data_IF_175115518905
#
_entry.id   IF_175115518905
#
_cell.length_a   1.000
_cell.length_b   1.000
_cell.length_c   1.000
_cell.angle_alpha   90.00
_cell.angle_beta   90.00
_cell.angle_gamma   90.00
#
_symmetry.space_group_name_H-M   'P 1'
#
loop_
_entity.id
_entity.type
_entity.pdbx_description
1 polymer ?
#
# COMPACT_ATOMS: atom_id res chain seq x y z
N UNK A 1 6.89 6.17 33.10
CA UNK A 1 7.18 5.92 32.17
C UNK A 1 6.46 4.90 31.95
N UNK A 2 5.62 4.10 31.26
CA UNK A 2 5.30 3.11 30.88
C UNK A 2 6.20 1.97 30.63
N UNK A 3 6.34 0.56 31.08
CA UNK A 3 7.28 -0.16 30.63
C UNK A 3 6.85 -1.33 29.74
N UNK A 4 7.29 -0.84 28.40
CA UNK A 4 6.75 -1.92 27.09
C UNK A 4 7.98 -2.99 26.63
N UNK A 5 7.81 -3.81 26.30
CA UNK A 5 8.71 -5.00 25.96
C UNK A 5 8.17 -5.87 24.74
N UNK A 6 8.58 -6.28 24.02
CA UNK A 6 8.74 -7.47 23.23
C UNK A 6 9.53 -8.56 23.23
N UNK A 7 8.72 -9.69 23.58
CA UNK A 7 9.65 -11.10 23.41
C UNK A 7 8.94 -11.81 22.28
N UNK A 8 9.86 -12.49 21.29
CA UNK A 8 9.66 -13.48 20.11
C UNK A 8 9.80 -14.37 21.56
N UNK A 9 8.33 -15.56 20.41
CA UNK A 9 8.20 -16.94 21.64
C UNK A 9 9.04 -17.75 20.54
N UNK A 10 10.00 -18.36 21.52
CA UNK A 10 11.26 -19.60 20.85
C UNK A 10 10.64 -20.39 20.00
N UNK A 11 11.24 -21.41 19.23
CA UNK A 11 10.41 -22.73 18.49
C UNK A 11 9.01 -22.01 17.93
N UNK A 12 8.54 -20.69 17.48
CA UNK A 12 7.17 -20.39 17.03
C UNK A 12 8.08 -19.47 16.48
N UNK A 13 7.35 -19.53 14.98
CA UNK A 13 8.17 -18.53 13.70
C UNK A 13 6.52 -17.35 13.95
N UNK A 14 7.18 -16.22 13.95
CA UNK A 14 6.35 -15.12 13.93
C UNK A 14 5.89 -14.58 14.94
N UNK A 15 5.57 -15.62 16.21
CA UNK A 15 4.87 -15.18 17.07
C UNK A 15 5.67 -14.23 18.09
N UNK A 16 5.21 -13.58 18.60
CA UNK A 16 5.54 -13.05 20.02
C UNK A 16 4.41 -12.49 21.30
N UNK A 17 4.93 -12.16 21.82
CA UNK A 17 4.24 -11.25 23.22
C UNK A 17 4.88 -9.83 23.34
N UNK A 18 3.56 -8.95 23.11
CA UNK A 18 3.90 -7.66 24.02
C UNK A 18 3.41 -7.26 25.30
N UNK A 19 3.90 -6.71 25.93
CA UNK A 19 3.83 -6.12 27.27
C UNK A 19 4.07 -4.71 27.51
N UNK A 20 2.72 -4.48 28.00
CA UNK A 20 2.68 -2.86 28.28
C UNK A 20 2.27 -3.09 29.98
N UNK A 21 3.17 -2.49 30.97
CA UNK A 21 3.00 -2.89 32.24
C UNK A 21 2.86 -4.18 32.80
N UNK A 22 1.42 -4.26 33.46
CA UNK A 22 0.97 -5.28 33.75
C UNK A 22 0.20 -6.29 33.10
N UNK A 23 0.08 -5.90 31.99
CA UNK A 23 -0.53 -6.18 30.60
C UNK A 23 0.13 -7.05 29.61
N UNK A 24 -0.23 -7.94 29.08
CA UNK A 24 0.46 -8.82 27.76
C UNK A 24 -0.80 -9.41 26.93
N UNK A 25 -0.42 -9.00 25.88
CA UNK A 25 -0.63 -10.00 24.37
C UNK A 25 -0.04 -10.72 23.89
N UNK A 26 -0.50 -11.89 23.79
CA UNK A 26 0.31 -12.65 22.56
C UNK A 26 -0.50 -12.51 20.74
N UNK A 27 1.28 -12.13 20.13
CA UNK A 27 0.68 -11.74 18.66
C UNK A 27 1.20 -12.91 17.63
N UNK A 28 0.83 -12.23 16.40
CA UNK A 28 1.71 -12.60 15.44
C UNK A 28 1.71 -12.20 14.06
N UNK A 29 3.16 -12.10 13.63
CA UNK A 29 3.11 -11.53 12.10
C UNK A 29 2.62 -12.35 11.07
N UNK A 30 3.24 -11.80 9.98
CA UNK A 30 2.79 -12.87 8.56
C UNK A 30 4.14 -13.08 8.09
N UNK A 31 4.91 -12.25 8.25
CA UNK A 31 6.63 -12.58 8.13
C UNK A 31 7.32 -11.77 9.57
N UNK A 32 8.55 -12.84 8.65
CA UNK A 32 9.48 -12.38 9.96
C UNK A 32 9.26 -12.52 11.14
N UNK A 33 10.43 -12.03 12.13
CA UNK A 33 10.32 -11.78 13.96
C UNK A 33 10.06 -10.11 13.45
N UNK A 34 9.29 -10.15 15.18
CA UNK A 34 9.64 -8.26 15.14
C UNK A 34 10.82 -8.20 15.49
N UNK A 35 11.47 -7.15 14.98
CA UNK A 35 12.68 -6.22 14.94
C UNK A 35 12.73 -5.04 16.02
N UNK A 36 11.41 -4.45 15.94
CA UNK A 36 11.09 -3.14 17.35
C UNK A 36 9.48 -2.86 17.48
N UNK A 37 9.52 -1.89 18.06
CA UNK A 37 8.11 -1.08 18.29
C UNK A 37 8.71 0.23 17.99
N UNK A 38 7.39 1.40 17.69
CA UNK A 38 7.09 2.76 17.93
C UNK A 38 5.88 2.94 18.60
N UNK A 39 5.82 3.92 19.43
CA UNK A 39 5.02 4.16 20.14
C UNK A 39 4.37 5.53 19.37
N UNK A 40 2.85 5.50 18.87
CA UNK A 40 2.48 5.63 17.97
C UNK A 40 1.42 6.93 18.83
N UNK A 41 0.71 7.81 18.15
CA UNK A 41 -0.55 8.24 18.23
C UNK A 41 -1.36 8.69 17.43
N UNK A 42 -2.34 7.54 17.12
CA UNK A 42 -3.44 7.53 15.95
C UNK A 42 -4.22 8.75 16.22
N UNK A 43 -4.62 8.80 17.46
CA UNK A 43 -5.63 10.29 17.56
C UNK A 43 -5.25 10.83 19.08
N UNK A 44 -4.84 11.83 18.94
CA UNK A 44 -4.39 13.16 20.22
C UNK A 44 -5.57 13.72 20.90
N UNK A 45 -6.56 13.24 20.46
CA UNK A 45 -7.59 13.92 20.94
C UNK A 45 -8.40 12.56 22.13
N UNK A 46 -7.47 11.25 22.63
CA UNK A 46 -7.93 10.08 23.31
C UNK A 46 -7.14 10.25 24.29
N UNK A 47 -7.11 9.25 25.16
CA UNK A 47 -6.44 8.80 26.33
C UNK A 47 -5.19 7.42 25.80
N UNK A 48 -5.18 6.75 24.74
CA UNK A 48 -5.23 5.68 24.25
C UNK A 48 -3.60 5.81 23.85
N UNK A 49 -2.77 5.24 24.25
CA UNK A 49 -1.34 4.65 23.62
C UNK A 49 -1.51 4.14 22.52
N UNK A 50 -1.16 4.42 21.44
CA UNK A 50 -0.63 2.99 20.41
C UNK A 50 0.70 2.48 19.83
N UNK A 51 1.09 1.13 19.97
CA UNK A 51 1.76 0.77 19.70
C UNK A 51 1.92 -0.12 18.14
N UNK A 52 2.71 0.51 17.75
CA UNK A 52 2.98 0.03 16.53
C UNK A 52 4.21 -1.02 16.07
N UNK A 53 3.95 -2.30 16.20
CA UNK A 53 5.18 -3.45 16.37
C UNK A 53 5.29 -3.60 15.13
N UNK A 54 6.87 -3.47 14.89
CA UNK A 54 7.23 -3.83 13.15
C UNK A 54 7.94 -4.75 13.05
N UNK A 55 8.12 -5.70 11.83
CA UNK A 55 9.17 -6.42 11.16
C UNK A 55 9.55 -5.84 9.51
N UNK A 56 10.95 -6.29 9.02
CA UNK A 56 10.93 -5.63 7.54
C UNK A 56 9.99 -6.37 6.60
N UNK A 57 9.93 -7.31 6.55
CA UNK A 57 9.48 -8.13 5.60
C UNK A 57 10.49 -8.75 4.52
N UNK A 58 10.05 -9.98 3.88
CA UNK A 58 10.88 -9.88 2.56
C UNK A 58 10.71 -8.63 2.00
N UNK A 59 11.86 -8.43 1.11
CA UNK A 59 12.16 -7.00 0.24
C UNK A 59 11.69 -5.75 0.54
N UNK A 60 11.94 -5.41 1.83
CA UNK A 60 11.00 -4.41 2.30
C UNK A 60 9.57 -4.01 2.42
N UNK A 61 8.87 -5.21 2.07
CA UNK A 61 7.47 -5.56 2.16
C UNK A 61 7.42 -5.51 4.04
N UNK A 62 7.47 -4.06 4.48
CA UNK A 62 7.59 -3.85 6.13
C UNK A 62 5.57 -4.24 6.60
N UNK A 63 5.53 -4.39 7.43
CA UNK A 63 4.70 -4.98 8.63
C UNK A 63 4.05 -4.71 9.59
N UNK A 64 3.40 -4.00 9.67
CA UNK A 64 3.17 -3.15 11.51
C UNK A 64 1.85 -3.53 11.87
N UNK A 65 1.86 -4.43 12.98
CA UNK A 65 0.87 -4.83 13.85
C UNK A 65 0.39 -3.89 14.89
N UNK A 66 -1.09 -2.83 15.10
CA UNK A 66 -1.25 -1.85 15.52
C UNK A 66 -1.98 -2.41 16.87
N UNK A 67 -1.57 -2.01 18.30
CA UNK A 67 -2.21 -1.95 19.41
C UNK A 67 -2.57 -0.90 19.98
N UNK A 68 -3.46 -0.95 20.82
CA UNK A 68 -3.78 0.36 21.49
C UNK A 68 -3.98 0.18 22.69
N UNK A 69 -3.66 0.75 23.78
CA UNK A 69 -3.43 0.42 25.21
C UNK A 69 -4.34 1.92 26.12
N UNK A 70 -5.33 1.37 27.04
CA UNK A 70 -5.99 2.20 27.44
C UNK A 70 -5.48 2.52 29.10
N UNK A 71 -4.22 1.91 29.36
CA UNK A 71 -3.73 2.16 30.76
C UNK A 71 -4.60 0.83 31.74
N UNK A 72 -5.16 -0.07 30.99
CA UNK A 72 -5.84 -1.02 31.43
C UNK A 72 -5.55 -2.33 30.83
N UNK A 73 -5.66 -2.09 29.56
CA UNK A 73 -5.79 -3.16 28.46
C UNK A 73 -5.44 -3.13 27.85
N UNK A 74 -4.11 -4.11 26.54
CA UNK A 74 -3.84 -4.19 25.33
C UNK A 74 -4.83 -4.68 24.73
N UNK A 75 -5.01 -3.92 23.35
CA UNK A 75 -6.15 -4.61 22.04
C UNK A 75 -5.59 -4.35 20.76
N UNK A 76 -5.28 -5.21 19.64
CA UNK A 76 -5.28 -5.06 18.67
C UNK A 76 -6.26 -4.71 17.89
N UNK A 77 -5.71 -3.54 17.13
CA UNK A 77 -6.38 -2.27 16.26
C UNK A 77 -6.24 -2.45 15.06
N UNK A 78 -5.25 -3.69 14.14
CA UNK A 78 -5.49 -4.07 12.67
C UNK A 78 -3.75 -3.52 12.35
N UNK A 79 -3.77 -4.50 11.34
CA UNK A 79 -2.59 -4.21 10.27
C UNK A 79 -2.11 -3.72 9.22
N UNK A 80 -1.20 -3.02 9.21
CA UNK A 80 -0.79 -1.65 8.19
C UNK A 80 0.31 -2.72 7.45
N UNK A 81 0.91 -2.60 6.16
CA UNK A 81 1.93 -2.92 5.50
C UNK A 81 2.62 -1.67 5.20
N UNK A 82 3.94 -1.64 4.69
CA UNK A 82 4.70 -0.94 3.93
C UNK A 82 4.80 0.71 4.84
N UNK A 83 5.16 1.51 4.19
CA UNK A 83 5.27 2.77 5.15
C UNK A 83 3.77 3.77 5.69
N UNK A 84 3.76 3.54 6.82
CA UNK A 84 2.51 3.82 7.58
C UNK A 84 3.12 5.29 7.92
N UNK A 85 1.78 6.39 8.04
CA UNK A 85 1.98 8.01 8.44
C UNK A 85 0.99 8.08 8.92
N UNK A 86 1.53 8.60 10.51
CA UNK A 86 0.14 8.53 11.62
C UNK A 86 -0.52 10.03 11.74
N UNK A 87 -1.32 10.85 11.50
CA UNK A 87 -1.63 12.02 11.36
C UNK A 87 -2.13 12.65 12.77
N UNK A 88 -2.44 11.49 13.75
CA UNK A 88 -2.34 12.32 15.48
C UNK A 88 -4.40 12.52 14.98
N UNK A 89 -5.51 12.48 14.01
CA UNK A 89 -6.45 12.61 13.80
C UNK A 89 -7.86 11.81 13.85
N UNK A 90 -7.14 10.28 13.69
CA UNK A 90 -7.91 9.58 13.55
C UNK A 90 -7.49 8.73 11.98
N UNK A 91 -6.16 9.37 11.45
CA UNK A 91 -6.31 9.02 9.75
C UNK A 91 -4.96 8.25 10.36
N UNK A 92 -4.66 7.43 9.20
CA UNK A 92 -3.35 6.87 8.77
C UNK A 92 -3.01 6.94 7.25
N UNK A 93 -2.30 7.08 6.58
CA UNK A 93 -1.83 7.09 5.60
C UNK A 93 -0.87 6.03 5.27
N UNK A 94 -1.17 5.04 4.59
CA UNK A 94 0.47 3.80 4.22
C UNK A 94 0.62 4.07 2.54
N UNK A 95 1.68 4.17 2.88
CA UNK A 95 2.63 4.87 1.32
C UNK A 95 3.28 2.78 0.98
N UNK A 96 2.76 2.55 -0.06
CA UNK A 96 3.14 1.33 -1.03
C UNK A 96 4.05 1.61 -1.97
N UNK A 97 5.23 1.25 -2.64
CA UNK A 97 6.29 0.74 -3.88
C UNK A 97 5.15 0.21 -5.02
N UNK A 98 4.64 0.85 -6.14
CA UNK A 98 4.45 0.06 -7.05
C UNK A 98 5.13 0.29 -8.30
N UNK A 99 6.53 -0.02 -8.72
CA UNK A 99 7.82 -0.05 -9.13
C UNK A 99 8.28 1.65 -9.50
N UNK A 100 7.39 2.23 -10.19
CA UNK A 100 7.45 3.47 -10.58
C UNK A 100 7.00 4.57 -10.17
N UNK A 101 5.98 3.96 -8.80
CA UNK A 101 5.27 5.54 -8.06
C UNK A 101 4.66 5.16 -7.01
N UNK A 102 4.07 5.54 -5.88
CA UNK A 102 3.21 5.04 -4.78
C UNK A 102 2.01 5.68 -4.69
N UNK A 103 1.47 3.88 -4.57
CA UNK A 103 0.18 4.16 -3.65
C UNK A 103 0.05 4.61 -2.58
N UNK A 104 -1.13 5.37 -2.43
CA UNK A 104 -1.63 5.44 -1.37
C UNK A 104 -3.06 5.18 -0.32
N UNK A 105 -2.89 4.12 1.05
CA UNK A 105 -3.94 3.79 0.86
C UNK A 105 -4.28 4.52 2.58
N UNK A 106 -6.10 5.07 2.59
CA UNK A 106 -6.27 5.62 3.66
C UNK A 106 -6.72 4.87 4.67
N UNK A 107 -6.37 4.81 6.04
CA UNK A 107 -7.44 3.88 6.99
C UNK A 107 -7.61 5.09 8.01
N UNK A 108 -8.64 4.87 8.74
CA UNK A 108 -9.52 5.88 9.54
C UNK A 108 -9.40 4.86 10.62
N UNK A 109 -9.74 5.41 12.11
CA UNK A 109 -9.96 5.10 13.43
C UNK A 109 -11.12 4.65 13.67
N UNK A 110 -12.27 3.42 13.23
CA UNK A 110 -13.25 3.32 13.93
C UNK A 110 -13.15 3.41 15.79
N UNK A 111 -13.58 4.30 16.18
CA UNK A 111 -13.64 4.40 17.90
C UNK A 111 -14.22 3.86 18.56
N UNK A 112 -15.70 2.80 17.72
CA UNK A 112 -16.69 2.42 18.33
C UNK A 112 -15.69 0.90 19.00
N UNK A 113 -15.33 0.34 17.65
CA UNK A 113 -14.34 -0.79 17.35
C UNK A 113 -13.22 -1.10 17.72
N UNK A 114 -12.34 0.08 18.28
CA UNK A 114 -10.91 0.92 18.40
C UNK A 114 -10.08 -0.45 17.06
N UNK A 115 -10.64 0.43 16.05
CA UNK A 115 -10.01 -0.71 14.59
C UNK A 115 -9.29 0.05 13.78
N UNK A 116 -8.39 0.51 13.12
CA UNK A 116 -8.43 0.58 11.76
C UNK A 116 -8.98 -0.16 10.68
N UNK A 117 -9.54 0.72 9.81
CA UNK A 117 -10.54 0.66 8.78
C UNK A 117 -10.05 1.20 7.54
N UNK A 118 -9.68 -0.09 6.43
CA UNK A 118 -9.08 0.97 4.67
C UNK A 118 -10.35 1.64 4.59
N UNK A 119 -10.38 2.97 3.73
CA UNK A 119 -11.11 3.47 3.15
C UNK A 119 -11.00 3.12 1.39
N UNK A 120 -11.58 2.02 0.78
CA UNK A 120 -11.13 1.89 -0.46
C UNK A 120 -11.45 3.32 -1.85
N UNK A 121 -10.28 3.16 -2.16
CA UNK A 121 -10.64 4.45 -3.76
C UNK A 121 -10.28 3.42 -5.00
N UNK A 122 -11.16 3.33 -5.81
CA UNK A 122 -11.34 3.16 -7.00
C UNK A 122 -10.32 3.45 -7.81
N UNK A 123 -9.89 4.66 -7.86
CA UNK A 123 -8.47 4.92 -8.38
C UNK A 123 -7.38 5.60 -7.89
N UNK A 124 -6.21 5.27 -7.78
CA UNK A 124 -5.07 6.42 -7.52
C UNK A 124 -4.29 6.82 -8.34
N UNK A 125 -4.04 8.23 -7.65
CA UNK A 125 -3.22 9.19 -8.30
C UNK A 125 -1.82 9.12 -8.30
N UNK A 126 -1.47 8.75 -9.78
CA UNK A 126 0.07 8.72 -10.39
C UNK A 126 0.76 10.08 -10.61
N UNK A 127 0.21 10.44 -11.06
CA UNK A 127 0.97 11.98 -11.72
C UNK A 127 2.03 12.46 -12.12
N UNK A 128 2.99 11.12 -12.93
CA UNK A 128 3.93 10.96 -13.46
C UNK A 128 4.20 11.39 -14.78
N UNK A 129 4.97 12.56 -15.22
CA UNK A 129 5.16 13.28 -16.61
C UNK A 129 6.22 12.34 -17.29
N UNK A 130 6.04 11.45 -18.22
CA UNK A 130 7.10 10.93 -18.93
C UNK A 130 7.28 11.07 -20.23
N UNK A 131 8.16 10.64 -21.18
CA UNK A 131 8.14 10.38 -22.31
C UNK A 131 8.10 9.38 -23.16
N UNK A 132 7.55 8.90 -24.02
CA UNK A 132 7.28 7.38 -25.15
C UNK A 132 8.49 7.36 -25.52
N UNK A 133 9.11 5.99 -25.35
CA UNK A 133 9.95 5.44 -25.88
C UNK A 133 10.04 4.63 -27.25
N UNK A 134 8.76 3.97 -27.00
CA UNK A 134 8.40 2.93 -27.99
C UNK A 134 7.05 3.60 -28.00
N UNK A 135 6.11 3.10 -29.58
CA UNK A 135 4.74 3.79 -29.74
C UNK A 135 3.98 2.65 -29.09
N UNK A 136 2.32 3.11 -28.58
CA UNK A 136 1.73 1.76 -27.94
C UNK A 136 0.67 2.27 -27.66
N UNK A 137 -0.64 1.75 -28.12
CA UNK A 137 -2.13 2.46 -27.63
C UNK A 137 -2.11 2.92 -26.78
N UNK A 138 -3.48 3.85 -26.60
CA UNK A 138 -4.64 3.66 -25.24
C UNK A 138 -6.26 3.82 -26.23
N UNK A 139 -6.72 2.74 -24.93
CA UNK A 139 -8.44 2.72 -25.68
C UNK A 139 -9.14 3.67 -24.88
N UNK A 140 -10.54 3.68 -25.11
CA UNK A 140 -11.43 3.83 -24.90
C UNK A 140 -12.06 3.70 -23.26
N UNK A 141 -11.86 2.61 -22.88
CA UNK A 141 -12.38 2.06 -21.49
C UNK A 141 -11.38 0.83 -21.16
N UNK A 142 -11.32 -0.14 -20.10
CA UNK A 142 -10.64 -1.15 -19.49
C UNK A 142 -11.22 -2.46 -19.69
N UNK A 143 -12.21 -2.63 -20.91
CA UNK A 143 -12.85 -3.49 -21.06
C UNK A 143 -12.97 -3.98 -22.44
N UNK A 144 -12.57 -2.35 -23.49
CA UNK A 144 -12.62 -2.39 -24.86
C UNK A 144 -11.67 -2.14 -25.52
N UNK A 145 -10.90 -3.12 -26.43
CA UNK A 145 -10.05 -2.55 -27.68
C UNK A 145 -10.41 -1.66 -28.25
N UNK A 146 -10.83 -0.94 -28.42
CA UNK A 146 -11.28 0.46 -29.42
C UNK A 146 -9.97 1.64 -28.96
N UNK A 147 -8.97 1.43 -30.00
CA UNK A 147 -8.39 2.53 -29.61
C UNK A 147 -8.31 4.12 -30.08
N UNK A 148 -7.98 4.94 -28.97
CA UNK A 148 -8.07 6.07 -28.99
C UNK A 148 -7.42 6.59 -29.49
N UNK A 149 -6.04 6.56 -29.42
CA UNK A 149 -4.85 7.09 -30.10
C UNK A 149 -3.16 6.03 -29.87
N UNK A 150 -2.32 5.92 -30.88
CA UNK A 150 -1.47 5.43 -30.92
C UNK A 150 -0.41 6.27 -30.39
N UNK A 151 0.24 6.53 -29.13
CA UNK A 151 1.10 7.12 -28.33
C UNK A 151 2.59 7.32 -29.51
N UNK A 152 2.51 8.59 -29.81
CA UNK A 152 4.16 8.64 -30.81
C UNK A 152 5.39 8.70 -29.98
N UNK A 153 6.72 7.60 -30.71
CA UNK A 153 7.80 7.95 -29.94
C UNK A 153 8.28 9.89 -29.64
N UNK A 154 9.15 9.54 -28.63
CA UNK A 154 9.55 10.77 -28.28
C UNK A 154 8.33 11.93 -27.64
N UNK A 155 7.13 11.86 -27.99
CA UNK A 155 5.81 12.57 -27.40
C UNK A 155 5.88 12.55 -25.70
N UNK A 156 5.29 13.35 -25.34
CA UNK A 156 5.42 13.25 -24.04
C UNK A 156 4.31 13.56 -23.51
N UNK A 157 3.72 12.23 -22.26
CA UNK A 157 2.28 11.71 -21.63
C UNK A 157 2.39 12.42 -20.13
N UNK A 158 1.13 12.41 -19.84
CA UNK A 158 1.27 11.84 -18.45
C UNK A 158 0.56 10.73 -18.03
N UNK A 159 1.00 10.05 -16.91
CA UNK A 159 0.32 8.56 -16.79
C UNK A 159 -0.24 9.26 -15.20
N UNK A 160 -1.74 9.32 -15.67
CA UNK A 160 -2.72 10.48 -13.99
C UNK A 160 -2.79 9.25 -13.22
N UNK A 161 -3.94 8.37 -13.52
CA UNK A 161 -4.56 7.48 -12.49
C UNK A 161 -4.30 5.85 -12.96
N UNK A 162 -3.93 5.03 -11.85
CA UNK A 162 -4.29 3.62 -11.96
C UNK A 162 -5.41 3.24 -11.25
N UNK A 163 -5.62 1.98 -11.82
CA UNK A 163 -6.83 0.91 -11.22
C UNK A 163 -5.92 -0.23 -11.20
N UNK A 164 -5.62 -0.77 -9.72
CA UNK A 164 -4.79 -1.97 -9.17
C UNK A 164 -5.86 -3.13 -9.08
N UNK A 165 -7.23 -3.03 -9.53
CA UNK A 165 -7.74 -3.89 -9.46
C UNK A 165 -7.70 -5.57 -10.06
N UNK A 166 -7.62 -6.52 -9.27
CA UNK A 166 -7.31 -7.91 -9.85
C UNK A 166 -8.25 -8.57 -10.83
N UNK A 167 -9.34 -7.84 -10.78
CA UNK A 167 -10.42 -8.52 -11.22
C UNK A 167 -10.21 -8.80 -12.67
N UNK A 168 -9.07 -7.73 -13.61
CA UNK A 168 -8.91 -8.05 -15.04
C UNK A 168 -7.97 -8.69 -15.24
N UNK A 169 -7.32 -9.54 -14.24
CA UNK A 169 -6.13 -10.69 -14.32
C UNK A 169 -6.79 -11.86 -14.40
N UNK A 170 -7.76 -12.44 -13.77
CA UNK A 170 -8.27 -13.84 -13.01
C UNK A 170 -8.35 -14.85 -14.44
N UNK A 171 -8.73 -14.55 -15.80
CA UNK A 171 -8.75 -15.26 -16.50
C UNK A 171 -6.99 -15.30 -17.47
N UNK A 172 -6.29 -14.76 -17.92
CA UNK A 172 -5.52 -14.62 -18.62
C UNK A 172 -3.68 -15.51 -17.59
N UNK A 173 -3.81 -15.05 -16.75
CA UNK A 173 -2.40 -15.35 -16.08
C UNK A 173 -2.08 -16.14 -14.33
N UNK A 174 -2.75 -17.65 -15.47
CA UNK A 174 -2.54 -18.28 -13.92
C UNK A 174 -0.81 -18.82 -13.43
N UNK A 175 -0.20 -18.16 -13.97
CA UNK A 175 1.39 -18.96 -13.97
C UNK A 175 2.31 -17.84 -13.61
N UNK A 176 2.43 -16.30 -13.71
CA UNK A 176 2.69 -15.11 -13.73
C UNK A 176 2.66 -15.07 -11.98
N UNK A 177 3.93 -14.55 -11.17
CA UNK A 177 4.22 -14.40 -10.26
C UNK A 177 4.01 -12.39 -9.94
N UNK A 178 4.11 -11.82 -11.06
CA UNK A 178 3.93 -9.96 -10.96
C UNK A 178 2.69 -9.84 -11.34
N UNK A 179 1.66 -9.56 -10.12
CA UNK A 179 0.65 -9.10 -10.19
C UNK A 179 0.53 -7.59 -11.04
N UNK A 180 1.25 -6.94 -10.71
CA UNK A 180 1.31 -5.36 -11.32
C UNK A 180 0.86 -5.27 -13.14
N UNK A 181 1.38 -6.15 -13.94
CA UNK A 181 1.51 -6.10 -15.05
C UNK A 181 -0.27 -5.84 -15.51
N UNK A 182 -1.69 -6.11 -14.69
CA UNK A 182 -2.56 -5.98 -15.17
C UNK A 182 -2.88 -4.92 -14.62
N UNK A 183 -2.84 -3.93 -14.07
CA UNK A 183 -2.51 -2.87 -13.53
C UNK A 183 -2.91 -1.96 -15.22
N UNK A 184 -4.48 -0.98 -14.66
CA UNK A 184 -5.12 -0.27 -15.57
C UNK A 184 -4.43 1.16 -15.46
N UNK A 185 -3.58 2.08 -16.24
CA UNK A 185 -3.43 3.33 -16.49
C UNK A 185 -4.18 4.24 -17.18
N UNK A 186 -4.63 5.04 -16.27
CA UNK A 186 -5.05 6.50 -17.65
C UNK A 186 -4.57 7.25 -18.07
N UNK A 187 -4.00 7.59 -19.19
CA UNK A 187 -2.80 8.44 -19.78
C UNK A 187 -3.52 9.22 -20.28
N UNK A 188 -2.56 10.71 -20.24
CA UNK A 188 -2.85 11.79 -21.47
C UNK A 188 -1.71 12.16 -21.85
N UNK A 189 -2.34 11.97 -23.24
CA UNK A 189 -1.41 12.46 -24.76
C UNK A 189 -0.59 14.14 -24.34
N UNK A 190 0.39 14.41 -24.92
CA UNK A 190 0.29 16.09 -24.52
C UNK A 190 -0.33 16.21 -25.96
N UNK A 191 -1.17 15.99 -27.20
CA UNK A 191 -2.45 16.67 -27.23
C UNK A 191 -3.48 16.73 -26.51
N UNK A 192 -3.68 16.42 -25.19
CA UNK A 192 -4.97 16.47 -24.35
C UNK A 192 -5.89 14.90 -24.86
N UNK A 193 -5.67 14.09 -25.59
CA UNK A 193 -5.76 12.80 -25.96
C UNK A 193 -6.05 12.13 -24.51
N UNK A 194 -7.28 11.31 -23.67
CA UNK A 194 -7.13 10.20 -22.64
C UNK A 194 -7.51 9.10 -23.40
N UNK A 195 -6.65 8.18 -22.51
CA UNK A 195 -6.94 6.97 -22.71
C UNK A 195 -6.81 5.75 -21.69
N UNK A 196 -7.08 4.59 -21.96
CA UNK A 196 -6.47 3.74 -20.92
C UNK A 196 -5.16 2.27 -21.60
N UNK A 197 -4.70 1.80 -20.37
CA UNK A 197 -3.24 1.07 -20.92
C UNK A 197 -3.17 -0.12 -19.90
N UNK A 198 -3.07 -1.33 -20.29
CA UNK A 198 -2.58 -1.75 -19.24
C UNK A 198 -1.11 -1.60 -19.21
N UNK A 199 -0.51 -1.95 -18.02
CA UNK A 199 0.77 -2.09 -17.94
C UNK A 199 1.85 -2.90 -18.71
N UNK A 200 1.18 -3.88 -19.02
CA UNK A 200 1.73 -5.04 -19.62
C UNK A 200 1.92 -4.68 -21.28
N UNK A 201 1.06 -3.39 -21.72
CA UNK A 201 1.65 -2.94 -23.21
C UNK A 201 2.87 -1.66 -23.07
N UNK A 202 3.33 -1.30 -21.68
CA UNK A 202 3.69 -0.24 -21.84
C UNK A 202 5.17 0.02 -20.86
N UNK A 203 5.40 -1.17 -20.08
CA UNK A 203 6.72 -1.32 -19.24
C UNK A 203 7.65 -1.13 -19.37
N UNK A 204 7.89 -0.93 -20.43
CA UNK A 204 9.17 -0.80 -21.47
C UNK A 204 9.03 0.07 -22.42
N UNK A 205 8.14 0.98 -22.66
CA UNK A 205 7.76 1.65 -23.72
C UNK A 205 7.75 3.21 -23.38
N UNK A 206 7.93 3.54 -21.34
CA UNK A 206 7.90 4.67 -21.30
C UNK A 206 9.21 4.68 -20.78
N UNK A 207 9.64 6.51 -20.69
CA UNK A 207 11.06 6.37 -19.86
C UNK A 207 10.71 7.12 -18.49
N UNK A 208 10.13 5.73 -17.30
CA UNK A 208 9.43 5.39 -16.04
C UNK A 208 10.73 5.05 -15.34
N UNK A 209 11.21 5.62 -14.13
CA UNK A 209 11.92 5.26 -12.94
C UNK A 209 11.79 4.30 -12.32
N UNK A 210 12.03 2.86 -12.58
CA UNK A 210 11.67 1.61 -11.59
C UNK A 210 12.62 1.67 -11.20
N UNK A 211 12.33 1.37 -9.82
CA UNK A 211 13.43 0.79 -8.77
C UNK A 211 14.07 -0.20 -9.39
N UNK A 212 15.33 -0.02 -9.22
CA UNK A 212 15.97 -1.50 -9.50
C UNK A 212 16.60 -2.20 -8.13
#
# INVERSE_FOLDING_TARGET
>A
MEQISIYVIEGTYHNFVLSINEDSIRAKLFSGTPDGFTIVDIDTMDQYQEIAVHTPGPSSDDEYLIFGYNGISIKEMGRLSRWPKFFGNGIVIVKDWMGFWAKKEKYVLNQKARTLQLIPQDLYYVGIETTVRQSFPICRTREDSTVVVDLEPKSKVIVLLCDPSPTHCKEEMRDVIDDYYCDWYFIKSETGIVGWARLKLFWDKLGLNWAD
#
